data_IF_425599340202
#
_entry.id   IF_425599340202
#
_cell.length_a   1.000
_cell.length_b   1.000
_cell.length_c   1.000
_cell.angle_alpha   90.00
_cell.angle_beta   90.00
_cell.angle_gamma   90.00
#
_symmetry.space_group_name_H-M   'P 1'
#
loop_
_entity.id
_entity.type
_entity.pdbx_description
1 polymer ?
#
# COMPACT_ATOMS: atom_id res chain seq x y z
N UNK A 1 -10.76 13.08 6.77
CA UNK A 1 -10.12 14.91 6.31
C UNK A 1 -10.74 15.17 5.59
N UNK A 2 -11.79 16.14 6.53
CA UNK A 2 -13.46 16.39 5.71
C UNK A 2 -13.08 17.44 4.79
N UNK A 3 -11.93 18.20 4.50
CA UNK A 3 -12.52 18.94 3.60
C UNK A 3 -11.70 18.60 2.57
N UNK A 4 -10.94 17.45 2.04
CA UNK A 4 -10.11 16.92 1.06
C UNK A 4 -10.31 17.57 -0.06
N UNK A 5 -11.86 17.58 -0.42
CA UNK A 5 -12.51 17.41 -2.00
C UNK A 5 -13.11 19.31 -2.27
N UNK A 6 -12.75 20.32 -1.21
CA UNK A 6 -13.16 21.37 -1.48
C UNK A 6 -11.53 22.15 -1.68
N UNK A 7 -11.72 23.19 -2.25
CA UNK A 7 -10.69 23.79 -2.60
C UNK A 7 -10.35 25.38 -1.63
N UNK A 8 -9.39 25.73 -1.44
CA UNK A 8 -8.91 27.01 -0.45
C UNK A 8 -10.18 28.16 -0.70
N UNK A 9 -9.86 28.42 -2.20
CA UNK A 9 -11.11 29.59 -2.15
C UNK A 9 -12.59 29.14 -2.04
N UNK A 10 -13.02 27.80 -2.32
CA UNK A 10 -14.11 27.45 -1.24
C UNK A 10 -14.64 27.19 -0.08
N UNK A 11 -13.30 27.10 0.87
CA UNK A 11 -13.20 27.38 2.37
C UNK A 11 -12.86 28.76 2.85
N UNK A 12 -12.35 29.35 1.97
CA UNK A 12 -11.80 31.42 2.66
C UNK A 12 -13.78 31.60 2.04
N UNK A 13 -14.06 31.48 0.91
CA UNK A 13 -15.58 31.84 0.37
C UNK A 13 -16.29 31.54 2.04
N UNK A 14 -16.59 30.19 2.17
CA UNK A 14 -17.21 29.89 3.51
C UNK A 14 -16.75 30.57 4.93
N UNK A 15 -15.60 30.59 5.27
CA UNK A 15 -15.15 31.31 6.57
C UNK A 15 -15.79 32.79 6.25
N UNK A 16 -15.90 33.59 5.09
CA UNK A 16 -16.06 35.27 5.32
C UNK A 16 -17.59 35.29 5.34
N UNK A 17 -18.57 34.17 4.23
CA UNK A 17 -20.15 34.03 4.92
C UNK A 17 -20.43 33.97 6.17
N UNK A 18 -19.45 33.50 6.73
CA UNK A 18 -19.66 32.64 8.17
C UNK A 18 -19.56 33.76 9.22
N UNK A 19 -18.64 34.64 8.80
CA UNK A 19 -18.12 35.86 9.79
C UNK A 19 -17.37 34.72 10.56
N UNK A 20 -16.27 33.69 10.55
CA UNK A 20 -15.36 32.75 11.33
C UNK A 20 -13.82 33.15 10.71
N UNK A 21 -13.50 33.65 12.61
CA UNK A 21 -12.29 34.08 11.97
C UNK A 21 -10.87 32.80 12.13
N UNK A 22 -10.08 32.87 11.44
CA UNK A 22 -8.90 31.88 10.75
C UNK A 22 -7.81 32.12 11.42
N UNK A 23 -6.95 31.77 11.34
CA UNK A 23 -5.36 32.06 11.32
C UNK A 23 -4.43 31.48 10.15
N UNK A 24 -3.59 32.37 9.46
CA UNK A 24 -3.37 32.06 8.47
C UNK A 24 -1.36 31.47 9.18
N UNK A 25 -1.27 30.54 9.18
CA UNK A 25 -0.10 30.07 9.90
C UNK A 25 1.39 30.60 8.79
N UNK A 26 1.96 31.63 8.83
CA UNK A 26 3.18 31.91 8.13
C UNK A 26 4.12 30.78 7.30
N UNK A 27 4.47 29.76 8.13
CA UNK A 27 4.92 28.45 7.46
C UNK A 27 3.72 27.96 6.26
N UNK A 28 2.74 28.11 6.24
CA UNK A 28 2.67 27.98 4.61
C UNK A 28 3.27 28.73 3.53
N UNK A 29 3.59 30.01 3.54
CA UNK A 29 4.66 30.74 2.66
C UNK A 29 5.97 30.86 2.05
N UNK A 30 6.33 29.86 3.05
CA UNK A 30 7.66 29.79 3.16
C UNK A 30 7.92 28.19 1.82
N UNK A 31 8.51 28.81 0.88
CA UNK A 31 9.07 27.62 -0.09
C UNK A 31 10.12 26.80 0.16
N UNK A 32 10.50 26.90 1.78
CA UNK A 32 11.79 25.56 2.42
C UNK A 32 11.27 24.25 2.26
N UNK A 33 9.61 24.19 2.36
CA UNK A 33 8.56 22.42 1.98
C UNK A 33 8.96 22.36 0.81
N UNK A 34 9.33 20.82 0.23
CA UNK A 34 9.00 20.24 -1.26
C UNK A 34 7.03 20.77 -1.17
N UNK A 35 6.29 20.38 -0.44
CA UNK A 35 4.96 20.89 -0.35
C UNK A 35 4.43 21.83 -1.11
N UNK A 36 5.27 23.35 -0.23
CA UNK A 36 4.59 24.84 -0.44
C UNK A 36 5.43 24.85 -2.23
N UNK A 37 6.53 24.69 -2.49
CA UNK A 37 6.80 24.40 -3.85
C UNK A 37 6.47 24.32 -4.74
N UNK A 38 5.56 23.18 -4.29
CA UNK A 38 4.65 22.52 -5.71
C UNK A 38 3.23 23.20 -6.03
N UNK A 39 2.82 23.62 -4.88
CA UNK A 39 1.58 24.19 -4.51
C UNK A 39 1.73 25.72 -5.31
N UNK A 40 2.98 26.61 -4.71
CA UNK A 40 3.08 27.94 -5.48
C UNK A 40 3.81 27.79 -6.91
N UNK A 41 4.76 26.68 -7.28
CA UNK A 41 4.79 26.44 -8.61
C UNK A 41 4.28 25.96 -9.34
N UNK A 42 4.72 24.03 -9.12
CA UNK A 42 3.87 23.19 -9.86
C UNK A 42 2.70 23.21 -10.27
N UNK A 43 1.51 23.49 -9.49
CA UNK A 43 0.46 23.23 -9.36
C UNK A 43 -0.11 24.73 -10.65
N UNK A 44 0.29 26.00 -10.07
CA UNK A 44 0.05 27.04 -11.41
C UNK A 44 0.57 27.11 -12.80
N UNK A 45 1.64 26.64 -12.13
CA UNK A 45 2.06 25.95 -14.29
C UNK A 45 1.41 24.94 -14.68
N UNK A 46 0.99 24.26 -14.31
CA UNK A 46 -0.09 22.95 -14.54
C UNK A 46 -0.99 23.72 -15.09
N UNK A 47 -1.79 24.31 -14.59
CA UNK A 47 -3.12 25.19 -14.49
C UNK A 47 -2.89 26.43 -15.50
N UNK A 48 -1.77 26.87 -15.69
CA UNK A 48 -1.62 27.66 -16.78
C UNK A 48 -1.65 27.02 -18.60
N UNK A 49 -0.64 25.61 -18.18
CA UNK A 49 -1.09 24.86 -19.35
C UNK A 49 -1.94 24.19 -20.02
N UNK A 50 -3.13 24.18 -19.32
CA UNK A 50 -4.11 23.61 -19.11
C UNK A 50 -5.25 24.07 -18.58
N UNK A 51 -6.35 24.98 -18.61
CA UNK A 51 -7.69 25.48 -17.70
C UNK A 51 -8.13 24.54 -16.98
N UNK A 52 -8.42 23.52 -17.69
CA UNK A 52 -9.02 21.94 -17.29
C UNK A 52 -8.11 21.14 -16.42
N UNK A 53 -7.10 21.57 -16.17
CA UNK A 53 -6.29 20.95 -15.34
C UNK A 53 -6.94 19.83 -14.02
N UNK A 54 -7.87 20.72 -13.03
CA UNK A 54 -8.38 20.02 -11.94
C UNK A 54 -9.36 19.27 -11.96
N UNK A 55 -10.07 19.27 -13.31
CA UNK A 55 -11.37 18.53 -13.88
C UNK A 55 -10.61 17.40 -14.23
N UNK A 56 -10.34 17.61 -15.26
CA UNK A 56 -9.32 16.16 -16.33
C UNK A 56 -8.38 15.31 -14.72
N UNK A 57 -7.54 15.97 -14.12
CA UNK A 57 -7.27 15.21 -13.00
C UNK A 57 -8.28 15.02 -11.79
N UNK A 58 -9.59 15.38 -11.58
CA UNK A 58 -10.33 14.58 -10.64
C UNK A 58 -10.68 13.63 -11.13
N UNK A 59 -11.14 13.43 -12.67
CA UNK A 59 -12.03 12.43 -13.44
C UNK A 59 -10.63 11.24 -12.82
N UNK A 60 -9.50 11.80 -13.57
CA UNK A 60 -8.77 9.98 -13.25
C UNK A 60 -8.34 10.00 -12.11
N UNK A 61 -8.43 10.53 -10.86
CA UNK A 61 -8.52 10.12 -9.21
C UNK A 61 -9.76 9.50 -9.15
N UNK A 62 -11.11 9.91 -9.64
CA UNK A 62 -12.09 9.27 -9.49
C UNK A 62 -12.54 7.54 -10.14
N UNK A 63 -11.56 7.53 -11.17
CA UNK A 63 -11.02 6.62 -11.90
C UNK A 63 -10.44 5.38 -11.39
N UNK A 64 -9.44 5.36 -10.93
CA UNK A 64 -8.21 5.32 -10.29
C UNK A 64 -8.83 4.62 -8.77
N UNK A 65 -9.88 5.54 -7.99
CA UNK A 65 -10.51 5.27 -6.56
C UNK A 65 -11.43 3.82 -6.95
N UNK A 66 -12.00 4.05 -7.97
CA UNK A 66 -12.86 2.73 -8.67
C UNK A 66 -12.25 1.49 -8.94
N UNK A 67 -11.06 1.68 -9.49
CA UNK A 67 -9.65 0.35 -9.87
C UNK A 67 -9.64 -0.20 -8.19
N UNK A 68 -9.45 0.76 -7.73
CA UNK A 68 -8.27 0.41 -6.12
C UNK A 68 -9.69 0.00 -5.74
N UNK A 69 -10.75 0.33 -5.66
CA UNK A 69 -11.72 -0.37 -5.18
C UNK A 69 -12.62 -1.79 -5.38
N UNK A 70 -12.34 -2.16 -6.64
CA UNK A 70 -12.10 -2.91 -7.40
C UNK A 70 -10.88 -4.20 -6.98
N UNK A 71 -9.46 -3.46 -7.18
CA UNK A 71 -8.36 -4.58 -6.59
C UNK A 71 -8.87 -4.98 -5.15
N UNK A 72 -9.01 -3.63 -4.57
CA UNK A 72 -9.14 -4.33 -2.91
C UNK A 72 -10.48 -4.96 -2.98
N UNK A 73 -11.46 -5.56 -3.42
CA UNK A 73 -11.82 -6.51 -3.27
C UNK A 73 -12.21 -7.64 -3.30
N UNK A 74 -11.35 -7.25 -4.76
CA UNK A 74 -10.67 -9.02 -5.44
C UNK A 74 -9.80 -9.63 -4.57
N UNK A 75 -8.82 -8.60 -3.89
CA UNK A 75 -7.97 -9.03 -2.58
C UNK A 75 -8.44 -9.62 -1.70
N UNK A 76 -9.57 -9.36 -1.11
CA UNK A 76 -10.50 -9.65 -0.13
C UNK A 76 -10.82 -11.41 -0.73
N UNK A 77 -11.16 -11.05 -1.11
CA UNK A 77 -11.85 -12.76 -1.78
C UNK A 77 -10.95 -13.80 -2.19
N UNK A 78 -9.72 -13.52 -2.57
CA UNK A 78 -8.83 -14.53 -2.94
C UNK A 78 -8.29 -14.38 -1.43
N UNK A 79 -8.12 -13.57 -0.40
CA UNK A 79 -6.97 -13.81 0.96
C UNK A 79 -8.39 -14.90 1.41
N UNK A 80 -9.44 -14.48 1.72
CA UNK A 80 -10.50 -15.33 2.10
C UNK A 80 -10.43 -16.81 1.31
N UNK A 81 -10.11 -17.54 0.26
CA UNK A 81 -10.27 -18.52 -0.27
C UNK A 81 -8.73 -19.13 0.14
N UNK A 82 -7.81 -18.16 0.45
CA UNK A 82 -6.61 -18.67 0.57
C UNK A 82 -6.03 -19.17 2.18
N UNK A 83 -6.71 -18.65 2.61
CA UNK A 83 -6.82 -19.19 4.13
C UNK A 83 -6.48 -20.63 4.55
N UNK A 84 -5.94 -20.67 5.48
CA UNK A 84 -5.72 -21.96 5.93
C UNK A 84 -5.38 -21.91 7.53
N UNK A 85 -5.50 -22.78 8.40
CA UNK A 85 -5.43 -22.70 9.79
C UNK A 85 -4.10 -22.41 10.41
N UNK A 86 -3.02 -22.36 9.37
CA UNK A 86 -1.47 -21.70 9.59
C UNK A 86 -0.83 -20.71 8.63
N UNK A 87 -2.00 -20.44 7.37
CA UNK A 87 -1.18 -19.05 6.56
C UNK A 87 -2.08 -19.30 5.45
N UNK A 88 -1.46 -19.30 4.21
CA UNK A 88 -2.45 -18.94 3.05
C UNK A 88 -1.82 -20.26 1.59
N UNK A 89 -2.91 -20.82 1.63
CA UNK A 89 -2.82 -21.61 0.46
C UNK A 89 -2.01 -21.40 -0.82
N UNK A 90 -0.65 -22.17 -1.01
CA UNK A 90 0.31 -21.43 -2.28
C UNK A 90 -0.29 -21.87 -3.98
N UNK A 91 -0.81 -22.79 -4.05
CA UNK A 91 -1.37 -22.95 -5.30
C UNK A 91 -2.77 -21.99 -5.71
N UNK A 92 -3.75 -21.41 -4.36
CA UNK A 92 -4.37 -20.24 -4.92
C UNK A 92 -3.63 -19.15 -5.20
N UNK A 93 -2.56 -18.58 -3.99
CA UNK A 93 -1.71 -17.58 -4.49
C UNK A 93 -1.36 -17.30 -5.99
N UNK A 94 -0.52 -18.35 -6.19
CA UNK A 94 0.21 -19.02 -7.59
C UNK A 94 -0.68 -18.62 -8.82
N UNK A 95 -2.38 -18.34 -8.86
CA UNK A 95 -3.10 -18.59 -9.73
C UNK A 95 -3.48 -16.88 -10.03
N UNK A 96 -3.37 -16.34 -8.74
CA UNK A 96 -3.63 -14.99 -8.52
C UNK A 96 -2.87 -13.91 -9.69
N UNK A 97 -3.85 -12.87 -10.06
CA UNK A 97 -2.91 -11.77 -10.75
C UNK A 97 -2.10 -10.88 -9.91
N UNK A 98 -0.91 -10.40 -10.56
CA UNK A 98 0.18 -10.03 -9.49
C UNK A 98 -0.56 -8.70 -8.73
N UNK A 99 -0.99 -7.84 -9.15
CA UNK A 99 -1.66 -6.54 -8.33
C UNK A 99 -2.50 -7.38 -7.47
N UNK A 100 -3.60 -8.27 -7.17
CA UNK A 100 -4.34 -8.96 -6.01
C UNK A 100 -2.69 -9.79 -5.52
N UNK A 101 -2.36 -10.66 -5.96
CA UNK A 101 -1.49 -11.08 -4.86
C UNK A 101 -0.76 -9.88 -4.50
N UNK A 102 -0.01 -9.01 -5.08
CA UNK A 102 0.72 -7.75 -3.75
C UNK A 102 -0.37 -7.68 -2.53
N UNK A 103 -1.40 -7.32 -2.95
CA UNK A 103 -2.35 -6.91 -2.04
C UNK A 103 -2.50 -7.87 -1.12
N UNK A 104 -3.22 -9.16 -1.36
CA UNK A 104 -3.48 -10.22 -0.63
C UNK A 104 -1.86 -10.58 0.24
N UNK A 105 -1.13 -10.58 0.12
CA UNK A 105 0.23 -10.55 0.66
C UNK A 105 0.38 -9.69 1.87
N UNK A 106 0.46 -8.18 1.31
CA UNK A 106 0.23 -6.77 2.41
C UNK A 106 -0.23 -7.07 3.69
N UNK A 107 -1.72 -7.69 2.99
CA UNK A 107 -2.75 -7.68 4.09
C UNK A 107 -2.35 -9.17 5.37
N UNK A 108 -1.78 -9.91 4.75
CA UNK A 108 -0.92 -11.40 5.28
C UNK A 108 -0.11 -10.75 6.47
N UNK A 109 1.08 -9.78 5.86
CA UNK A 109 1.65 -8.97 7.19
C UNK A 109 1.47 -8.15 7.58
N UNK A 110 0.46 -7.10 7.26
CA UNK A 110 -0.31 -6.54 8.07
C UNK A 110 -1.56 -7.51 9.35
N UNK A 111 -1.58 -8.24 9.14
CA UNK A 111 -2.00 -9.31 10.56
C UNK A 111 -1.10 -9.52 11.39
N UNK A 112 0.28 -9.31 10.98
CA UNK A 112 1.42 -9.82 11.58
C UNK A 112 2.35 -8.23 12.21
N UNK A 113 1.91 -7.40 11.98
CA UNK A 113 2.35 -6.35 12.21
C UNK A 113 3.39 -6.06 11.53
N UNK A 114 3.42 -6.44 10.42
CA UNK A 114 5.01 -6.22 9.21
C UNK A 114 4.70 -5.37 7.90
N UNK A 115 5.06 -4.19 7.55
CA UNK A 115 4.89 -3.66 6.11
C UNK A 115 5.90 -5.15 5.10
N UNK A 116 4.96 -4.74 4.06
CA UNK A 116 5.78 -5.69 2.70
C UNK A 116 6.34 -4.62 1.54
N UNK A 117 7.73 -4.91 2.29
CA UNK A 117 8.75 -4.40 1.48
C UNK A 117 8.77 -5.00 -0.51
N UNK A 118 9.16 -4.41 -1.46
CA UNK A 118 9.45 -4.84 -2.76
C UNK A 118 10.39 -6.21 -2.82
N UNK A 119 11.14 -6.34 -2.25
CA UNK A 119 12.42 -7.31 -1.96
C UNK A 119 11.55 -8.62 -1.32
N UNK A 120 11.11 -8.43 -0.14
CA UNK A 120 10.12 -9.38 0.22
C UNK A 120 8.92 -10.36 -0.71
N UNK A 121 8.43 -9.43 -1.57
CA UNK A 121 7.61 -9.79 -2.80
C UNK A 121 8.20 -10.56 -3.76
N UNK A 122 9.36 -9.90 -3.47
CA UNK A 122 10.09 -10.68 -5.09
C UNK A 122 10.27 -12.24 -4.35
N UNK A 123 10.91 -12.38 -3.10
CA UNK A 123 10.89 -13.80 -2.89
C UNK A 123 9.87 -14.43 -2.76
N UNK A 124 8.55 -14.10 -2.14
CA UNK A 124 7.40 -14.65 -2.65
C UNK A 124 6.87 -15.22 -3.34
N UNK A 125 7.20 -14.58 -4.78
CA UNK A 125 6.74 -14.75 -6.06
C UNK A 125 7.96 -16.00 -6.27
N UNK A 126 9.18 -16.34 -6.18
CA UNK A 126 9.95 -17.00 -6.22
C UNK A 126 9.71 -18.06 -5.31
N UNK A 127 9.52 -18.06 -4.18
CA UNK A 127 8.75 -19.33 -3.62
C UNK A 127 7.72 -19.55 -3.50
N UNK A 128 6.69 -18.98 -4.26
CA UNK A 128 5.59 -19.70 -4.88
C UNK A 128 6.05 -20.49 -6.12
N UNK A 129 6.61 -20.09 -7.07
CA UNK A 129 7.44 -20.74 -8.04
C UNK A 129 7.75 -21.27 -8.22
N UNK A 130 9.23 -21.85 -7.19
CA UNK A 130 9.75 -23.04 -7.09
C UNK A 130 8.89 -23.83 -6.20
N UNK A 131 7.42 -24.16 -5.16
CA UNK A 131 7.33 -24.79 -4.64
C UNK A 131 8.23 -24.86 -3.16
N UNK A 132 9.03 -24.19 -3.14
CA UNK A 132 10.02 -24.19 -1.98
C UNK A 132 10.36 -23.18 -1.18
N UNK A 133 10.66 -23.13 -0.53
CA UNK A 133 12.06 -21.86 -0.07
C UNK A 133 11.80 -21.04 1.31
N UNK A 134 12.46 -20.38 1.69
CA UNK A 134 12.06 -19.18 2.92
C UNK A 134 12.72 -18.06 2.93
N UNK A 135 12.40 -16.94 3.57
CA UNK A 135 12.78 -15.79 3.00
C UNK A 135 12.71 -14.83 4.47
N UNK A 136 13.77 -14.37 5.09
CA UNK A 136 13.57 -13.41 6.42
C UNK A 136 12.63 -12.23 5.80
N UNK A 137 12.19 -11.87 7.16
CA UNK A 137 11.05 -10.82 6.93
C UNK A 137 12.12 -10.03 8.37
N UNK A 138 12.65 -10.35 9.03
CA UNK A 138 13.09 -9.09 9.74
C UNK A 138 13.94 -10.18 11.00
N UNK A 139 14.04 -9.73 11.93
CA UNK A 139 15.64 -10.34 12.84
C UNK A 139 14.69 -12.01 13.58
N UNK A 140 13.51 -11.75 13.70
CA UNK A 140 12.99 -12.93 14.66
C UNK A 140 12.18 -13.52 13.20
N UNK A 141 11.40 -13.27 12.34
CA UNK A 141 10.30 -13.45 11.59
C UNK A 141 10.76 -14.00 10.29
N UNK A 142 10.13 -15.37 9.83
CA UNK A 142 10.24 -16.22 8.27
C UNK A 142 9.10 -16.15 8.03
N UNK A 143 9.17 -16.04 6.51
CA UNK A 143 8.21 -16.58 5.50
C UNK A 143 8.71 -18.17 5.06
N UNK A 144 8.13 -19.12 5.10
CA UNK A 144 8.56 -20.54 4.84
C UNK A 144 7.33 -21.06 3.46
N UNK A 145 7.47 -21.74 2.66
CA UNK A 145 6.49 -22.89 2.16
C UNK A 145 6.95 -24.36 2.72
N UNK A 146 5.02 -24.59 3.47
CA UNK A 146 5.81 -26.00 3.98
C UNK A 146 3.72 -26.82 3.53
N UNK A 147 4.40 -27.78 3.28
CA UNK A 147 3.26 -28.70 2.74
C UNK A 147 2.13 -28.28 1.82
N UNK A 148 2.63 -26.98 0.58
CA UNK A 148 1.64 -26.46 0.03
C UNK A 148 0.77 -25.09 0.65
N UNK A 149 1.55 -24.62 2.16
CA UNK A 149 1.04 -24.01 2.82
C UNK A 149 1.82 -22.17 3.14
N UNK A 150 1.62 -21.09 2.57
CA UNK A 150 3.02 -20.43 2.90
C UNK A 150 2.47 -19.74 4.34
N UNK A 151 3.54 -19.58 5.30
CA UNK A 151 2.97 -19.05 6.58
C UNK A 151 4.24 -18.54 7.16
N UNK A 152 3.81 -17.44 8.25
CA UNK A 152 4.85 -16.70 8.44
C UNK A 152 5.14 -17.30 9.93
N UNK A 153 6.30 -17.25 10.55
CA UNK A 153 6.65 -17.88 11.73
C UNK A 153 7.49 -16.96 12.23
N UNK A 154 7.61 -16.69 13.81
CA UNK A 154 8.40 -16.22 14.41
C UNK A 154 9.23 -17.10 15.16
N UNK A 155 10.63 -16.90 15.08
CA UNK A 155 11.62 -17.71 15.68
C UNK A 155 11.37 -17.33 17.63
N UNK A 156 10.83 -17.82 18.11
CA UNK A 156 10.96 -17.30 19.64
C UNK A 156 12.47 -17.49 20.26
N UNK A 157 13.09 -18.77 20.01
CA UNK A 157 14.73 -19.17 20.14
C UNK A 157 15.00 -19.08 18.82
N UNK A 158 16.02 -18.91 19.04
CA UNK A 158 17.37 -18.98 18.07
C UNK A 158 18.07 -20.50 17.90
N UNK A 159 17.20 -20.90 17.40
CA UNK A 159 17.76 -22.49 17.28
C UNK A 159 18.66 -22.76 16.04
N UNK A 160 19.43 -22.23 15.62
CA UNK A 160 20.49 -22.46 14.38
C UNK A 160 19.91 -24.19 14.07
N UNK A 161 19.23 -24.05 13.29
CA UNK A 161 18.78 -25.29 12.33
C UNK A 161 20.20 -25.55 11.59
N UNK A 162 21.03 -26.84 12.00
CA UNK A 162 21.88 -27.13 11.08
C UNK A 162 21.28 -27.11 9.53
N UNK A 163 22.40 -26.95 8.44
CA UNK A 163 21.94 -27.37 6.97
C UNK A 163 21.50 -28.43 6.90
N UNK A 164 20.58 -29.34 6.67
CA UNK A 164 20.11 -30.43 6.13
C UNK A 164 21.09 -30.66 4.95
N UNK A 165 22.39 -31.41 5.45
CA UNK A 165 23.31 -32.08 4.05
C UNK A 165 22.53 -32.74 3.55
N UNK A 166 22.59 -32.16 2.19
CA UNK A 166 21.68 -33.54 0.85
C UNK A 166 23.05 -33.88 0.66
N UNK A 167 22.24 -35.51 0.67
CA UNK A 167 22.80 -36.70 0.20
C UNK A 167 22.21 -37.22 -1.16
#
# INVERSE_FOLDING_TARGET
RPLIRCTREEIEAYCRENELSYVTDSTNLSADYTRNRVRQTVIPALQAIGPSFYSVYGRMLAHLEQDEAFLEQSAEEAFQKAQRDFGLDAETLLGLHPAVLFRVMRRYFDEWHHSLETVQMQAIEQILRTGRGQAQLGKDFWLELRAGVLCIREDADGLELEPLEVG
#
